data_IF_413230113003
#
_entry.id   IF_413230113003
#
_cell.length_a   1.000
_cell.length_b   1.000
_cell.length_c   1.000
_cell.angle_alpha   90.00
_cell.angle_beta   90.00
_cell.angle_gamma   90.00
#
_symmetry.space_group_name_H-M   'P 1'
#
loop_
_entity.id
_entity.type
_entity.pdbx_description
1 polymer ?
#
# COMPACT_ATOMS: atom_id res chain seq x y z
N UNK A 1 -15.65 45.32 25.83
CA UNK A 1 -15.95 44.42 26.49
C UNK A 1 -16.31 42.93 25.49
N UNK A 2 -17.83 42.93 24.92
CA UNK A 2 -18.45 42.61 24.16
C UNK A 2 -17.96 41.75 22.88
N UNK A 3 -16.96 42.98 22.46
CA UNK A 3 -16.45 42.12 20.81
C UNK A 3 -15.26 41.62 21.01
N UNK A 4 -14.38 41.30 22.11
CA UNK A 4 -14.15 39.80 22.71
C UNK A 4 -14.20 38.69 23.00
N UNK A 5 -15.04 38.72 23.48
CA UNK A 5 -16.47 37.95 24.08
C UNK A 5 -16.90 37.02 22.68
N UNK A 6 -17.41 37.84 21.78
CA UNK A 6 -18.02 37.08 20.26
C UNK A 6 -16.86 36.89 19.52
N UNK A 7 -15.80 37.03 19.63
CA UNK A 7 -14.53 36.48 18.80
C UNK A 7 -13.79 35.75 19.41
N UNK A 8 -14.01 35.53 20.61
CA UNK A 8 -13.84 33.89 21.63
C UNK A 8 -15.03 32.70 20.99
N UNK A 9 -16.04 33.39 21.01
CA UNK A 9 -17.98 32.41 20.67
C UNK A 9 -17.28 31.87 18.88
N UNK A 10 -16.34 33.17 18.07
CA UNK A 10 -16.56 32.80 17.06
C UNK A 10 -15.46 31.38 16.47
N UNK A 11 -14.08 31.70 17.65
CA UNK A 11 -13.18 30.65 17.02
C UNK A 11 -13.62 29.62 17.87
N UNK A 12 -14.49 29.28 19.26
CA UNK A 12 -14.94 28.29 19.71
C UNK A 12 -15.95 27.49 18.62
N UNK A 13 -16.46 27.94 17.78
CA UNK A 13 -17.45 27.82 17.01
C UNK A 13 -17.05 26.78 15.63
N UNK A 14 -15.85 27.08 15.38
CA UNK A 14 -15.12 26.59 14.32
C UNK A 14 -13.98 25.16 14.54
N UNK A 15 -14.09 24.99 15.98
CA UNK A 15 -12.77 23.73 16.36
C UNK A 15 -13.89 22.62 16.59
N UNK A 16 -14.74 22.05 15.67
CA UNK A 16 -15.72 21.33 15.69
C UNK A 16 -15.79 19.84 14.77
N UNK A 17 -15.56 20.27 13.79
CA UNK A 17 -15.39 19.21 12.66
C UNK A 17 -14.31 18.39 12.87
N UNK A 18 -14.42 17.61 14.25
CA UNK A 18 -13.59 16.29 13.89
C UNK A 18 -14.43 15.57 13.59
N UNK A 19 -14.33 15.18 11.92
CA UNK A 19 -14.72 14.01 11.67
C UNK A 19 -13.48 12.89 11.98
N UNK A 20 -13.46 11.93 12.50
CA UNK A 20 -13.04 10.78 12.25
C UNK A 20 -12.76 10.70 10.99
N UNK A 21 -11.74 10.48 10.56
CA UNK A 21 -11.41 9.85 9.48
C UNK A 21 -10.62 8.61 9.86
N UNK A 22 -11.63 7.35 9.40
CA UNK A 22 -11.58 5.91 9.67
C UNK A 22 -10.51 5.39 8.87
N UNK A 23 -9.59 5.33 9.35
CA UNK A 23 -8.46 4.63 8.02
C UNK A 23 -7.92 2.89 9.11
N UNK A 24 -7.52 2.26 7.46
CA UNK A 24 -6.73 0.72 7.75
C UNK A 24 -5.63 1.19 6.89
N UNK A 25 -4.61 1.02 8.09
CA UNK A 25 -3.31 0.42 6.94
C UNK A 25 -2.93 -1.16 7.33
N UNK A 26 -2.75 -1.97 6.46
CA UNK A 26 -2.14 -3.41 6.37
C UNK A 26 -0.91 -3.61 5.62
N UNK A 27 -0.73 -4.42 6.15
CA UNK A 27 0.56 -4.88 5.02
C UNK A 27 0.70 -6.32 4.87
N UNK A 28 1.64 -7.31 3.95
CA UNK A 28 2.02 -8.57 4.21
C UNK A 28 3.08 -8.64 3.50
N UNK A 29 3.63 -9.76 3.44
CA UNK A 29 4.96 -10.19 2.93
C UNK A 29 4.92 -11.61 2.32
N UNK A 30 4.92 -12.18 1.27
CA UNK A 30 4.83 -13.31 1.15
C UNK A 30 6.32 -13.75 0.63
N UNK A 31 7.07 -15.00 1.05
CA UNK A 31 8.35 -15.45 0.50
C UNK A 31 8.29 -16.66 -0.51
N UNK A 32 8.60 -16.63 -1.37
CA UNK A 32 8.93 -18.08 -2.13
C UNK A 32 9.86 -18.27 -2.62
N UNK A 33 10.53 -19.38 -2.64
CA UNK A 33 11.54 -20.24 -3.10
C UNK A 33 11.96 -21.39 -3.47
N UNK A 34 12.32 -21.13 -5.02
CA UNK A 34 12.23 -22.09 -6.15
C UNK A 34 13.68 -22.85 -6.22
N UNK A 35 13.78 -24.07 -6.68
CA UNK A 35 14.61 -24.47 -6.89
C UNK A 35 14.60 -25.28 -8.62
N UNK A 36 15.64 -25.29 -9.45
CA UNK A 36 15.16 -26.02 -10.53
C UNK A 36 16.47 -27.19 -10.56
N UNK A 37 16.37 -28.62 -10.85
CA UNK A 37 17.08 -29.44 -10.54
C UNK A 37 17.63 -30.09 -12.43
N UNK A 38 17.51 -29.05 -13.23
CA UNK A 38 17.47 -29.47 -14.64
C UNK A 38 18.55 -28.08 -15.33
N UNK A 39 19.66 -28.01 -15.71
CA UNK A 39 20.33 -27.90 -15.88
C UNK A 39 19.98 -27.47 -17.71
N UNK A 40 20.26 -25.97 -17.73
CA UNK A 40 20.01 -25.30 -19.12
C UNK A 40 18.02 -24.63 -19.23
N UNK A 41 17.79 -24.81 -18.88
CA UNK A 41 16.18 -24.59 -18.33
C UNK A 41 15.90 -23.27 -17.37
N UNK A 42 15.94 -22.20 -17.56
CA UNK A 42 15.31 -21.17 -16.78
C UNK A 42 13.77 -20.32 -17.19
N UNK A 43 13.45 -20.71 -16.08
CA UNK A 43 11.58 -20.15 -16.22
C UNK A 43 11.36 -19.68 -14.95
N UNK A 44 11.36 -18.46 -15.23
CA UNK A 44 10.64 -17.08 -14.16
C UNK A 44 11.92 -17.12 -13.14
N UNK A 45 13.22 -16.75 -13.55
CA UNK A 45 14.55 -16.20 -12.85
C UNK A 45 14.69 -17.69 -11.86
N UNK A 46 14.22 -18.98 -12.43
CA UNK A 46 14.69 -20.08 -11.80
C UNK A 46 15.94 -20.84 -12.66
N UNK A 47 17.05 -21.09 -11.85
CA UNK A 47 18.13 -21.23 -11.88
C UNK A 47 18.39 -22.75 -11.16
N UNK A 48 19.90 -23.42 -11.22
CA UNK A 48 20.62 -24.61 -10.18
C UNK A 48 20.98 -24.13 -9.27
N UNK A 49 20.19 -22.42 -8.92
CA UNK A 49 20.64 -21.89 -7.51
C UNK A 49 19.05 -21.50 -6.89
N UNK A 50 19.10 -21.54 -5.26
CA UNK A 50 17.85 -21.65 -4.61
C UNK A 50 17.52 -19.88 -4.81
N UNK A 51 16.35 -19.77 -5.41
CA UNK A 51 16.25 -18.31 -6.26
C UNK A 51 14.68 -17.97 -4.81
N UNK A 52 15.19 -17.11 -4.45
CA UNK A 52 13.83 -15.97 -3.89
C UNK A 52 13.49 -14.92 -4.88
N UNK A 53 13.35 -14.56 -5.59
CA UNK A 53 13.30 -13.90 -6.73
C UNK A 53 11.89 -14.06 -7.75
N UNK A 54 11.71 -14.89 -8.08
CA UNK A 54 10.52 -16.06 -8.61
C UNK A 54 9.16 -15.45 -7.83
N UNK A 55 8.72 -15.37 -6.59
CA UNK A 55 7.62 -15.18 -5.79
C UNK A 55 7.45 -14.37 -4.60
N UNK A 56 8.58 -13.83 -3.99
CA UNK A 56 8.32 -13.10 -3.19
C UNK A 56 7.83 -11.49 -3.85
N UNK A 57 7.01 -11.27 -2.77
CA UNK A 57 5.90 -9.95 -2.65
C UNK A 57 5.66 -9.29 -1.40
N UNK A 58 5.92 -8.09 -1.36
CA UNK A 58 5.97 -7.06 -0.43
C UNK A 58 4.76 -6.61 -0.82
N UNK A 59 3.69 -6.77 0.37
CA UNK A 59 2.51 -5.05 -0.42
C UNK A 59 2.26 -4.15 1.04
N UNK A 60 1.61 -3.52 0.57
CA UNK A 60 0.78 -2.38 1.77
C UNK A 60 -0.47 -1.67 1.33
N UNK A 61 -1.55 -1.87 2.05
CA UNK A 61 -2.53 -1.67 1.40
C UNK A 61 -3.20 -0.22 2.56
N UNK A 62 -3.98 1.07 2.35
CA UNK A 62 -4.30 1.89 2.74
C UNK A 62 -5.57 1.99 2.32
N UNK A 63 -6.80 1.39 2.90
CA UNK A 63 -8.32 2.18 2.96
C UNK A 63 -8.83 3.29 4.25
N UNK A 64 -9.92 4.13 3.46
CA UNK A 64 -9.86 5.41 4.47
C UNK A 64 -11.25 5.46 3.66
N UNK A 65 -12.42 5.83 4.88
CA UNK A 65 -13.87 6.27 4.71
C UNK A 65 -13.20 7.93 4.99
N UNK A 66 -13.86 8.60 4.22
CA UNK A 66 -13.89 9.68 4.16
C UNK A 66 -15.08 10.33 4.55
N UNK A 67 -16.55 9.68 4.25
CA UNK A 67 -17.54 9.29 4.71
C UNK A 67 -18.54 8.08 4.89
N UNK A 68 -19.51 8.65 5.10
CA UNK A 68 -20.48 7.05 5.08
C UNK A 68 -21.06 6.78 3.65
N UNK A 69 -20.64 7.85 2.58
CA UNK A 69 -20.90 7.51 1.28
C UNK A 69 -19.49 7.53 0.31
N UNK A 70 -18.26 8.00 0.65
CA UNK A 70 -17.30 8.26 -0.02
C UNK A 70 -16.49 7.36 0.93
N UNK A 71 -15.58 6.46 0.34
CA UNK A 71 -14.43 5.78 0.84
C UNK A 71 -13.03 5.11 -0.20
N UNK A 72 -12.33 5.12 0.01
CA UNK A 72 -10.78 5.00 -0.93
C UNK A 72 -10.09 4.06 -0.44
N UNK A 73 -9.47 3.36 -1.42
CA UNK A 73 -8.38 2.08 -1.08
C UNK A 73 -7.23 2.45 -2.48
N UNK A 74 -6.26 2.25 -1.25
CA UNK A 74 -4.90 2.54 -2.28
C UNK A 74 -4.16 1.17 -1.90
N UNK A 75 -3.67 0.25 -2.51
CA UNK A 75 -2.52 -0.99 -2.88
C UNK A 75 -1.48 -0.26 -3.78
N UNK A 76 -0.33 -0.48 -2.73
CA UNK A 76 1.25 -1.13 -3.61
C UNK A 76 1.72 -2.28 -3.24
N UNK A 77 2.46 -2.70 -4.19
CA UNK A 77 2.98 -3.98 -4.06
C UNK A 77 4.45 -3.71 -4.62
N UNK A 78 5.69 -4.67 -4.21
CA UNK A 78 6.92 -4.77 -5.17
C UNK A 78 6.99 -5.99 -5.08
N UNK A 79 7.55 -6.56 -6.42
CA UNK A 79 7.53 -7.86 -6.77
C UNK A 79 8.67 -8.07 -6.78
N UNK A 80 9.17 -9.38 -6.29
CA UNK A 80 10.65 -9.91 -6.36
C UNK A 80 10.72 -10.20 -8.41
N UNK A 81 9.62 -10.67 -9.12
CA UNK A 81 9.77 -11.06 -9.85
C UNK A 81 9.85 -9.93 -10.98
N UNK A 82 11.25 -9.61 -12.20
CA UNK A 82 10.95 -8.69 -12.85
C UNK A 82 11.06 -9.75 -14.47
N UNK A 83 10.28 -8.46 -15.50
CA UNK A 83 10.79 -8.93 -16.83
C UNK A 83 11.84 -8.71 -17.31
N UNK A 84 12.70 -7.30 -16.47
CA UNK A 84 14.00 -6.83 -17.18
C UNK A 84 14.83 -7.14 -15.92
N UNK A 85 16.02 -7.71 -16.03
CA UNK A 85 16.90 -8.36 -14.89
C UNK A 85 17.70 -7.36 -14.32
N UNK A 86 17.05 -6.57 -14.17
CA UNK A 86 18.14 -5.11 -13.72
C UNK A 86 16.99 -4.48 -12.56
N UNK A 87 15.90 -4.94 -12.06
CA UNK A 87 14.76 -3.92 -11.62
C UNK A 87 13.83 -4.86 -10.41
N UNK A 88 14.58 -5.62 -9.82
CA UNK A 88 13.73 -6.83 -9.09
C UNK A 88 13.44 -5.78 -8.02
N UNK A 89 12.23 -5.92 -7.09
CA UNK A 89 11.52 -5.00 -5.98
C UNK A 89 10.82 -4.01 -6.48
N UNK A 90 10.80 -3.37 -7.82
CA UNK A 90 10.24 -2.19 -7.92
C UNK A 90 8.79 -1.74 -6.95
N UNK A 91 8.46 -1.08 -6.60
CA UNK A 91 7.45 -0.66 -5.98
C UNK A 91 6.22 -0.08 -7.19
N UNK A 92 4.74 -0.96 -6.80
CA UNK A 92 3.87 -0.39 -8.12
C UNK A 92 2.39 -0.55 -7.56
N UNK A 93 1.79 0.14 -8.00
CA UNK A 93 0.09 0.77 -7.66
C UNK A 93 -0.57 -0.90 -8.08
N UNK A 94 -0.90 -1.77 -7.39
CA UNK A 94 -1.80 -2.82 -7.67
C UNK A 94 -3.04 -2.62 -7.99
N UNK A 95 -3.99 -1.39 -7.06
CA UNK A 95 -5.47 -0.66 -7.48
C UNK A 95 -5.73 0.06 -6.79
N UNK A 96 -5.90 0.83 -7.07
CA UNK A 96 -6.73 2.17 -6.66
C UNK A 96 -7.76 2.15 -7.06
N UNK A 97 -9.08 2.17 -5.75
CA UNK A 97 -10.53 2.28 -5.93
C UNK A 97 -11.10 3.04 -4.95
N UNK A 98 -12.26 3.91 -5.65
CA UNK A 98 -13.06 5.08 -4.68
C UNK A 98 -14.33 4.78 -4.80
N UNK A 99 -15.17 5.12 -4.19
CA UNK A 99 -16.25 4.35 -4.20
C UNK A 99 -17.21 5.90 -3.55
#
# INVERSE_FOLDING_TARGET
MIIRLLLFIFIFAYSATGRALDYSLSGFLSLGAGLMNEEGYNSGDIDDKISFNNDTILGVQLSTHFSTQFSGTLQVIARGHSLDDSNHYQPSVDWLYLT
#
